data_IF_009985436534
#
_entry.id   IF_009985436534
#
_cell.length_a   1.000
_cell.length_b   1.000
_cell.length_c   1.000
_cell.angle_alpha   90.00
_cell.angle_beta   90.00
_cell.angle_gamma   90.00
#
_symmetry.space_group_name_H-M   'P 1'
#
loop_
_entity.id
_entity.type
_entity.pdbx_description
1 polymer ?
#
# COMPACT_ATOMS: atom_id res chain seq x y z
N UNK A 1 -12.30 19.31 30.76
CA UNK A 1 -11.92 18.04 30.08
C UNK A 1 -10.93 17.40 28.56
N UNK A 2 -10.04 16.49 29.19
CA UNK A 2 -8.96 15.38 29.23
C UNK A 2 -8.20 16.37 27.34
N UNK A 3 -6.98 16.90 27.43
CA UNK A 3 -6.68 16.80 26.79
C UNK A 3 -5.39 15.39 26.42
N UNK A 4 -6.32 15.10 25.21
CA UNK A 4 -5.77 13.80 24.80
C UNK A 4 -4.44 14.24 23.75
N UNK A 5 -3.08 13.93 24.15
CA UNK A 5 -2.41 14.03 23.04
C UNK A 5 -2.46 13.02 21.73
N UNK A 6 -3.19 13.80 21.03
CA UNK A 6 -3.62 12.94 19.41
C UNK A 6 -2.22 12.99 18.87
N UNK A 7 -1.21 11.65 18.65
CA UNK A 7 -0.48 11.49 18.41
C UNK A 7 -0.44 12.48 16.57
N UNK A 8 1.23 12.43 16.11
CA UNK A 8 1.00 13.21 14.84
C UNK A 8 0.26 12.21 13.86
N UNK A 9 -0.38 12.89 13.06
CA UNK A 9 -1.28 12.64 11.66
C UNK A 9 -0.51 11.84 10.66
N UNK A 10 -0.88 10.59 10.47
CA UNK A 10 0.15 10.05 9.84
C UNK A 10 -0.02 10.58 8.09
N UNK A 11 1.09 10.20 7.99
CA UNK A 11 1.88 10.40 6.41
C UNK A 11 2.13 9.32 5.21
N UNK A 12 0.78 9.98 4.54
CA UNK A 12 0.97 8.85 3.06
C UNK A 12 1.56 9.48 1.63
N UNK A 13 2.00 8.94 1.16
CA UNK A 13 2.04 8.83 -0.32
C UNK A 13 0.78 8.14 -1.04
N UNK A 14 0.12 8.24 -2.02
CA UNK A 14 -0.61 7.81 -2.93
C UNK A 14 0.00 8.24 -4.53
N UNK A 15 -0.42 6.88 -5.04
CA UNK A 15 0.21 7.21 -6.21
C UNK A 15 -0.64 5.76 -6.93
N UNK A 16 -0.02 5.97 -8.19
CA UNK A 16 -0.17 4.86 -9.76
C UNK A 16 0.84 4.29 -10.23
N UNK A 17 1.20 3.48 -10.81
CA UNK A 17 2.28 2.87 -11.80
C UNK A 17 2.02 3.77 -12.97
N UNK A 18 3.38 3.61 -13.73
CA UNK A 18 3.95 4.40 -14.85
C UNK A 18 2.93 4.30 -16.01
N UNK A 19 2.10 3.01 -15.89
CA UNK A 19 1.59 2.30 -17.19
C UNK A 19 -0.17 2.88 -16.53
N UNK A 20 -0.23 2.99 -15.62
CA UNK A 20 -1.63 3.51 -15.27
C UNK A 20 -2.61 4.69 -15.05
N UNK A 21 -3.20 5.00 -16.00
CA UNK A 21 -3.62 6.26 -16.13
C UNK A 21 -5.09 6.93 -15.38
N UNK A 22 -5.48 5.82 -14.79
CA UNK A 22 -6.44 6.03 -13.81
C UNK A 22 -6.33 6.91 -12.44
N UNK A 23 -7.33 7.90 -12.41
CA UNK A 23 -7.83 8.89 -11.66
C UNK A 23 -8.24 8.95 -10.04
N UNK A 24 -9.45 8.14 -10.65
CA UNK A 24 -10.37 7.76 -9.57
C UNK A 24 -10.04 6.98 -8.74
N UNK A 25 -9.92 6.29 -8.52
CA UNK A 25 -9.13 5.51 -7.28
C UNK A 25 -8.22 6.33 -6.30
N UNK A 26 -7.27 7.48 -6.94
CA UNK A 26 -6.02 7.88 -6.18
C UNK A 26 -6.86 9.48 -5.14
N UNK A 27 -7.99 9.61 -6.30
CA UNK A 27 -8.92 10.78 -5.49
C UNK A 27 -9.92 10.01 -4.05
N UNK A 28 -10.20 9.06 -4.53
CA UNK A 28 -10.63 8.39 -3.66
C UNK A 28 -9.99 7.81 -2.45
N UNK A 29 -9.14 7.22 -2.71
CA UNK A 29 -8.28 6.90 -1.36
C UNK A 29 -7.26 8.04 -1.15
N UNK A 30 -7.33 9.46 -1.56
CA UNK A 30 -6.89 10.51 -0.90
C UNK A 30 -8.44 10.98 -0.02
N UNK A 31 -9.34 11.22 -0.52
CA UNK A 31 -10.21 11.75 0.54
C UNK A 31 -10.72 10.61 1.41
N UNK A 32 -10.64 9.26 1.41
CA UNK A 32 -10.55 8.42 2.38
C UNK A 32 -9.90 8.31 3.78
N UNK A 33 -8.33 8.45 3.23
CA UNK A 33 -7.06 8.37 4.07
C UNK A 33 -7.39 10.03 4.82
N UNK A 34 -7.79 11.04 4.01
CA UNK A 34 -7.62 12.78 4.54
C UNK A 34 -8.94 12.44 5.96
N UNK A 35 -9.99 12.09 5.37
CA UNK A 35 -11.79 11.84 6.41
C UNK A 35 -10.96 11.07 7.83
N UNK A 36 -10.10 10.57 7.68
CA UNK A 36 -9.57 9.66 9.18
C UNK A 36 -8.76 10.18 9.84
N UNK A 37 -7.89 11.64 9.10
CA UNK A 37 -6.89 12.39 10.18
C UNK A 37 -5.55 11.96 8.83
N UNK A 38 -5.77 11.60 7.97
CA UNK A 38 -4.46 10.98 7.81
C UNK A 38 -3.82 12.84 6.72
N UNK A 39 -2.80 12.98 6.74
CA UNK A 39 -1.82 14.12 5.45
C UNK A 39 -1.85 12.90 4.21
N UNK A 40 -2.22 12.96 3.08
CA UNK A 40 -1.90 12.82 2.02
C UNK A 40 -1.25 13.63 0.96
N UNK A 41 -0.17 13.14 0.61
CA UNK A 41 0.93 13.29 -0.85
C UNK A 41 0.30 12.51 -1.89
N UNK A 42 -0.52 13.28 -2.90
CA UNK A 42 -1.03 12.11 -3.72
C UNK A 42 0.05 13.01 -5.17
N UNK A 43 0.24 11.47 -5.88
CA UNK A 43 1.40 11.91 -6.95
C UNK A 43 0.73 11.74 -8.64
N UNK A 44 -0.25 10.99 -8.12
CA UNK A 44 -1.39 10.91 -9.32
C UNK A 44 -0.85 9.60 -10.41
N UNK A 45 -1.42 9.66 -11.64
CA UNK A 45 -1.71 8.58 -12.35
C UNK A 45 -0.46 8.49 -12.97
N UNK A 46 0.16 7.23 -13.67
CA UNK A 46 1.33 7.54 -15.03
C UNK A 46 2.73 8.06 -13.86
N UNK A 47 2.72 8.09 -12.84
CA UNK A 47 3.90 8.23 -11.86
C UNK A 47 5.07 7.31 -11.81
N UNK A 48 6.27 7.83 -12.76
CA UNK A 48 7.84 7.00 -12.39
C UNK A 48 8.17 6.85 -11.46
N UNK A 49 8.79 5.59 -11.34
CA UNK A 49 9.70 4.92 -10.22
C UNK A 49 10.07 6.07 -9.26
N UNK A 50 11.16 6.64 -10.27
CA UNK A 50 12.00 7.26 -9.68
C UNK A 50 11.48 8.75 -8.71
N UNK A 51 10.32 9.73 -9.34
CA UNK A 51 9.31 10.15 -8.86
C UNK A 51 8.86 9.83 -7.28
N UNK A 52 8.33 8.36 -7.57
CA UNK A 52 7.93 7.91 -6.52
C UNK A 52 9.09 8.18 -5.26
N UNK A 53 10.22 7.33 -5.63
CA UNK A 53 11.11 6.61 -4.48
C UNK A 53 11.49 8.66 -3.95
N UNK A 54 11.67 9.83 -5.22
CA UNK A 54 12.37 10.60 -4.78
C UNK A 54 11.11 11.35 -3.80
N UNK A 55 10.27 11.29 -4.11
CA UNK A 55 9.01 12.48 -3.36
C UNK A 55 8.65 11.31 -2.10
N UNK A 56 8.69 9.89 -1.97
CA UNK A 56 8.92 9.36 -0.55
C UNK A 56 10.07 9.49 0.41
N UNK A 57 10.90 10.06 -0.55
CA UNK A 57 12.55 10.35 0.63
C UNK A 57 12.20 11.62 0.83
N UNK A 58 11.47 13.08 0.27
CA UNK A 58 11.34 14.25 0.87
C UNK A 58 10.36 14.40 1.41
N UNK A 59 9.15 13.67 1.58
CA UNK A 59 8.07 13.45 2.10
C UNK A 59 8.34 12.70 3.79
N UNK A 60 9.18 11.33 3.46
CA UNK A 60 9.44 10.11 4.68
C UNK A 60 7.68 9.99 5.31
N UNK A 61 6.69 9.42 3.92
CA UNK A 61 5.63 8.85 4.63
C UNK A 61 5.84 7.72 5.62
N UNK A 62 4.82 7.42 6.35
CA UNK A 62 4.19 6.53 7.31
C UNK A 62 4.19 5.58 6.50
N UNK A 63 3.30 5.35 5.10
CA UNK A 63 2.63 4.34 4.48
C UNK A 63 2.86 4.85 2.86
N UNK A 64 3.55 4.33 2.15
CA UNK A 64 3.15 4.15 0.30
C UNK A 64 1.83 3.67 -0.02
N UNK A 65 1.28 3.82 -0.68
CA UNK A 65 -0.34 3.21 -1.06
C UNK A 65 -0.34 3.33 -2.54
N UNK A 66 -0.25 2.60 -3.30
CA UNK A 66 -0.04 2.55 -4.83
C UNK A 66 -1.40 1.59 -5.02
N UNK A 67 -1.76 2.11 -5.82
CA UNK A 67 -3.24 2.16 -6.79
C UNK A 67 -2.96 1.74 -7.84
N UNK A 68 -3.67 0.47 -8.43
CA UNK A 68 -3.56 0.24 -10.12
C UNK A 68 -4.64 -0.58 -10.58
N UNK A 69 -5.41 -0.26 -11.35
CA UNK A 69 -6.72 -0.59 -12.49
C UNK A 69 -6.22 -1.35 -12.98
N UNK A 70 -4.95 -1.17 -13.89
CA UNK A 70 -5.08 -1.11 -15.56
C UNK A 70 -4.84 -3.14 -15.82
N UNK A 71 -4.21 -3.74 -14.61
CA UNK A 71 -4.44 -5.26 -14.68
C UNK A 71 -2.82 -5.19 -14.84
N UNK A 72 -1.75 -4.41 -14.90
CA UNK A 72 -0.42 -4.66 -14.59
C UNK A 72 0.39 -4.43 -13.39
N UNK A 73 -0.32 -4.56 -12.28
CA UNK A 73 -0.44 -4.32 -10.90
C UNK A 73 1.34 -5.48 -10.02
N UNK A 74 0.90 -6.45 -11.05
CA UNK A 74 2.16 -7.59 -10.39
C UNK A 74 3.42 -6.98 -11.41
N UNK A 75 3.54 -7.02 -12.40
CA UNK A 75 4.62 -6.18 -13.25
C UNK A 75 5.11 -5.32 -12.80
N UNK A 76 4.78 -4.33 -12.58
CA UNK A 76 5.06 -2.49 -12.25
C UNK A 76 5.45 -2.62 -10.89
N UNK A 77 4.29 -3.32 -9.86
CA UNK A 77 4.76 -3.75 -8.50
C UNK A 77 5.97 -3.85 -8.18
N UNK A 78 5.89 -5.05 -8.71
CA UNK A 78 7.52 -5.66 -8.02
C UNK A 78 8.81 -4.84 -9.08
N UNK A 79 8.62 -4.41 -9.76
CA UNK A 79 9.69 -3.35 -10.09
C UNK A 79 9.86 -2.13 -8.95
N UNK A 80 8.78 -1.36 -8.97
CA UNK A 80 9.26 -0.76 -7.97
C UNK A 80 9.17 -0.91 -6.53
N UNK A 81 8.64 -1.86 -5.99
CA UNK A 81 8.92 -2.22 -4.62
C UNK A 81 10.12 -2.84 -4.40
N UNK A 82 10.93 -3.87 -5.40
CA UNK A 82 12.13 -4.33 -5.22
C UNK A 82 13.42 -2.71 -4.98
N UNK A 83 12.71 -1.88 -5.87
CA UNK A 83 13.64 -0.40 -5.75
C UNK A 83 13.52 -0.08 -4.28
N UNK A 84 12.37 0.58 -3.85
CA UNK A 84 12.45 0.61 -3.07
C UNK A 84 13.08 -0.21 -1.88
N UNK A 85 12.82 -0.77 -1.45
CA UNK A 85 13.70 -2.25 -0.37
C UNK A 85 15.37 -2.00 -0.64
N UNK A 86 15.73 -1.79 -2.24
CA UNK A 86 16.99 -1.75 -2.28
C UNK A 86 17.46 -0.09 -1.81
N UNK A 87 16.69 0.53 -1.29
CA UNK A 87 16.73 1.78 -0.70
C UNK A 87 17.14 2.26 0.84
N UNK A 88 18.25 2.50 1.13
CA UNK A 88 18.52 2.34 2.53
C UNK A 88 17.46 3.41 3.31
N UNK A 89 16.92 4.19 2.79
CA UNK A 89 15.67 5.42 3.36
C UNK A 89 14.90 5.35 3.23
N UNK A 90 14.25 4.42 2.36
CA UNK A 90 13.16 4.15 2.47
C UNK A 90 12.86 1.83 2.76
N UNK A 91 13.35 1.78 2.77
CA UNK A 91 13.50 -0.43 3.15
C UNK A 91 12.68 -0.54 4.06
N UNK A 92 12.54 0.46 5.15
CA UNK A 92 11.32 0.12 6.50
C UNK A 92 10.10 0.97 6.49
N UNK A 93 10.07 1.78 5.34
CA UNK A 93 8.55 2.44 4.08
C UNK A 93 7.76 1.40 4.64
N UNK A 94 6.27 1.55 5.38
CA UNK A 94 5.16 0.62 5.30
C UNK A 94 5.07 0.96 3.17
N UNK A 95 5.05 -0.25 2.65
CA UNK A 95 4.20 0.08 1.18
C UNK A 95 3.05 -1.33 0.76
N UNK A 96 2.19 -0.18 0.74
CA UNK A 96 0.50 -1.72 0.13
C UNK A 96 0.44 -1.12 -1.48
N UNK A 97 -0.18 -2.32 -2.15
CA UNK A 97 -0.55 -2.50 -2.97
C UNK A 97 -2.01 -2.73 -3.41
N UNK A 98 -2.63 -1.72 -4.32
CA UNK A 98 -4.84 -2.71 -4.08
C UNK A 98 -4.60 -1.89 -5.85
N UNK A 99 -5.85 -3.06 -6.37
CA UNK A 99 -6.46 -2.50 -6.90
C UNK A 99 -6.30 -3.88 -8.28
N UNK A 100 -6.53 -4.15 -9.30
CA UNK A 100 -6.24 -4.57 -10.39
C UNK A 100 -4.69 -5.44 -10.64
N UNK A 101 -4.23 -6.58 -9.92
CA UNK A 101 -3.03 -6.94 -10.08
C UNK A 101 -2.79 -7.55 -11.00
N UNK A 102 -3.80 -8.11 -12.00
CA UNK A 102 -3.24 -9.09 -12.88
C UNK A 102 -4.53 -9.02 -14.30
N UNK A 103 -4.30 -9.69 -15.57
CA UNK A 103 -5.52 -9.18 -16.10
C UNK A 103 -6.52 -10.80 -16.48
N UNK A 104 -5.56 -11.55 -16.03
CA UNK A 104 -6.87 -12.73 -16.04
C UNK A 104 -7.37 -13.19 -14.31
N UNK A 105 -8.06 -12.14 -13.75
CA UNK A 105 -8.86 -12.42 -13.10
C UNK A 105 -8.34 -13.46 -11.89
N UNK A 106 -9.40 -14.59 -11.57
CA UNK A 106 -8.62 -15.54 -10.78
C UNK A 106 -7.60 -15.84 -10.72
N UNK A 107 -7.19 -16.66 -11.98
CA UNK A 107 -6.13 -17.27 -11.97
C UNK A 107 -4.92 -16.40 -12.15
N UNK A 108 -4.79 -14.94 -11.61
CA UNK A 108 -3.79 -14.40 -10.86
C UNK A 108 -3.65 -13.86 -9.29
N UNK A 109 -4.85 -15.28 -8.73
CA UNK A 109 -4.77 -14.79 -7.38
C UNK A 109 -3.11 -14.97 -6.50
N UNK A 110 -2.31 -15.59 -6.95
CA UNK A 110 -0.90 -15.75 -6.71
C UNK A 110 -0.42 -14.36 -6.10
N UNK A 111 -0.35 -13.44 -7.72
CA UNK A 111 0.36 -12.52 -8.11
C UNK A 111 0.21 -11.28 -6.21
N UNK A 112 -0.63 -11.63 -5.63
CA UNK A 112 -1.04 -10.98 -4.27
C UNK A 112 0.12 -11.63 -3.17
N UNK A 113 0.80 -12.79 -3.24
CA UNK A 113 1.54 -13.44 -2.29
C UNK A 113 3.03 -13.19 -3.30
N UNK A 114 3.36 -12.78 -4.89
CA UNK A 114 4.69 -12.70 -5.11
C UNK A 114 4.55 -11.32 -4.82
N UNK A 115 3.97 -10.45 -4.27
CA UNK A 115 4.21 -8.57 -4.37
C UNK A 115 4.61 -8.69 -2.96
N UNK A 116 4.08 -9.25 -2.35
CA UNK A 116 4.63 -9.18 -0.54
C UNK A 116 5.73 -10.36 -0.49
N UNK A 117 5.90 -11.19 -0.54
CA UNK A 117 7.37 -11.38 -1.21
C UNK A 117 8.06 -10.88 -1.35
N UNK A 118 7.73 -9.93 -2.56
CA UNK A 118 8.82 -9.16 -3.52
C UNK A 118 9.02 -7.32 -2.65
N UNK A 119 7.95 -7.68 -1.32
CA UNK A 119 8.72 -6.86 0.23
C UNK A 119 7.43 -5.79 0.11
N UNK A 120 6.26 -5.92 -0.41
CA UNK A 120 5.03 -5.33 0.19
C UNK A 120 4.42 -5.79 1.16
N UNK A 121 4.00 -4.69 2.19
CA UNK A 121 3.46 -5.05 3.33
C UNK A 121 2.35 -6.22 3.85
N UNK A 122 1.61 -5.58 2.72
CA UNK A 122 -0.25 -5.85 2.50
C UNK A 122 -0.87 -5.44 0.75
N UNK A 123 -1.17 -6.67 0.04
CA UNK A 123 -1.97 -6.74 -0.83
C UNK A 123 -3.68 -6.54 -0.92
N UNK A 124 -3.61 -5.93 -1.80
CA UNK A 124 -5.45 -5.33 -1.59
C UNK A 124 -6.12 -5.52 -3.11
N UNK A 125 -6.23 -6.81 -3.13
CA UNK A 125 -7.23 -7.21 -4.91
C UNK A 125 -8.61 -6.62 -5.08
N UNK A 126 -8.66 -6.24 -5.98
CA UNK A 126 -10.21 -5.33 -6.46
C UNK A 126 -11.29 -6.41 -6.41
N UNK A 127 -11.47 -7.51 -6.59
CA UNK A 127 -12.65 -8.70 -6.36
C UNK A 127 -12.76 -9.16 -5.29
N UNK A 128 -11.90 -8.75 -4.29
CA UNK A 128 -11.71 -9.90 -3.23
C UNK A 128 -11.62 -9.01 -1.71
N UNK A 129 -10.92 -7.49 -2.03
CA UNK A 129 -10.61 -7.01 -0.67
C UNK A 129 -11.56 -5.64 -0.43
N UNK A 130 -12.12 -5.95 0.50
CA UNK A 130 -12.93 -4.42 0.95
C UNK A 130 -12.18 -3.11 1.74
N UNK A 131 -13.16 -1.93 2.03
CA UNK A 131 -12.47 -1.32 2.80
C UNK A 131 -11.64 -0.87 3.81
N UNK A 132 -12.57 -2.00 4.03
CA UNK A 132 -12.14 -2.11 5.83
C UNK A 132 -10.95 -3.36 6.43
N UNK A 133 -10.62 -3.82 5.25
CA UNK A 133 -9.45 -4.46 5.52
C UNK A 133 -8.30 -3.89 5.06
N UNK A 134 -7.92 -2.43 4.48
CA UNK A 134 -6.94 -1.30 4.71
C UNK A 134 -7.34 -0.80 5.58
N UNK A 135 -8.32 -0.18 6.42
CA UNK A 135 -8.46 0.36 7.78
C UNK A 135 -7.71 -0.66 8.80
N UNK A 136 -8.24 -2.10 8.94
CA UNK A 136 -7.32 -2.79 9.50
C UNK A 136 -6.46 -2.67 9.77
N UNK A 137 -5.48 -2.96 8.32
CA UNK A 137 -3.96 -2.77 8.44
C UNK A 137 -3.65 -1.54 8.82
N UNK A 138 -4.33 -0.23 8.70
CA UNK A 138 -3.58 0.97 8.86
C UNK A 138 -3.82 1.02 10.94
N UNK A 139 -4.64 0.40 10.89
CA UNK A 139 -4.85 0.47 12.54
C UNK A 139 -3.79 -0.22 13.10
N UNK A 140 -3.40 -1.57 12.46
CA UNK A 140 -2.07 -2.82 12.66
C UNK A 140 -1.14 -1.40 12.81
N UNK A 141 -1.07 -0.93 12.18
CA UNK A 141 0.39 0.00 12.06
C UNK A 141 0.76 0.77 13.38
N UNK A 142 -0.60 1.52 13.71
CA UNK A 142 -0.62 1.83 15.08
C UNK A 142 -0.18 1.48 16.70
N UNK A 143 0.33 0.52 16.16
CA UNK A 143 0.93 -0.55 17.34
C UNK A 143 2.07 -0.85 17.54
N UNK A 144 3.00 0.19 16.73
CA UNK A 144 4.20 0.12 16.67
C UNK A 144 5.28 -0.87 16.33
N UNK A 145 6.27 -0.87 15.80
CA UNK A 145 7.13 -1.88 15.58
C UNK A 145 7.43 -3.64 15.32
N UNK A 146 6.67 -3.84 16.71
CA UNK A 146 5.69 -4.97 16.88
C UNK A 146 4.67 -5.54 15.79
N UNK A 147 3.53 -4.61 15.01
CA UNK A 147 2.88 -5.11 14.44
C UNK A 147 3.41 -5.71 13.26
N UNK A 148 4.70 -5.24 12.64
CA UNK A 148 5.04 -5.89 11.65
C UNK A 148 5.32 -7.64 11.68
N UNK A 149 5.59 -8.21 12.59
CA UNK A 149 5.57 -9.83 13.00
C UNK A 149 4.00 -10.45 13.10
N UNK A 150 3.26 -9.23 13.12
CA UNK A 150 2.04 -10.15 13.48
C UNK A 150 1.36 -10.18 12.56
N UNK A 151 1.21 -9.06 11.32
CA UNK A 151 0.84 -9.69 9.63
C UNK A 151 1.21 -10.25 9.50
N UNK A 152 2.40 -11.17 9.34
CA UNK A 152 2.64 -12.31 8.62
C UNK A 152 2.57 -13.28 9.37
N UNK A 153 1.99 -13.46 11.21
CA UNK A 153 1.05 -14.68 11.68
C UNK A 153 -0.42 -14.61 11.68
N UNK A 154 -0.72 -13.60 11.29
CA UNK A 154 -2.32 -14.15 11.02
C UNK A 154 -2.70 -14.67 9.41
N UNK A 155 -1.90 -14.35 8.07
CA UNK A 155 -1.84 -15.00 7.05
C UNK A 155 -1.26 -16.38 7.50
N UNK A 156 -0.36 -17.06 8.38
CA UNK A 156 -0.05 -18.43 8.23
C UNK A 156 -1.31 -18.69 9.04
N UNK A 157 -2.35 -18.74 9.43
CA UNK A 157 -3.75 -19.22 10.22
C UNK A 157 -4.91 -19.09 9.25
N UNK A 158 -5.05 -19.02 7.63
CA UNK A 158 -5.99 -18.72 7.03
C UNK A 158 -5.74 -20.00 6.34
N UNK A 159 -5.18 -21.28 6.55
CA UNK A 159 -4.85 -21.91 5.22
C UNK A 159 -4.79 -23.77 6.22
N UNK A 160 -5.88 -23.83 7.18
CA UNK A 160 -6.23 -25.08 7.48
C UNK A 160 -7.57 -25.21 7.43
N UNK A 161 -8.34 -25.66 6.76
CA UNK A 161 -9.91 -26.37 7.04
C UNK A 161 -10.19 -26.36 6.04
N UNK A 162 -10.41 -28.37 5.71
CA UNK A 162 -11.53 -29.18 5.05
C UNK A 162 -11.48 -28.66 3.41
#
# INVERSE_FOLDING_TARGET
MNSISRGRPRRFVVTSLSSDAHTWNLVFLQLFLEERGGQVLNLGACTPDDLIITECRKARPDVLVVSTVNGHGHIDGNRLIRKIRQDAELADMYAVIGGKLGISGDSDAHFGVELMAAGFDATFEATTARSDELVSFLECLAVGPVGRRMLSASEARGGHAA
#
